data_IF_608795381764
#
_entry.id   IF_608795381764
#
_cell.length_a   1.000
_cell.length_b   1.000
_cell.length_c   1.000
_cell.angle_alpha   90.00
_cell.angle_beta   90.00
_cell.angle_gamma   90.00
#
_symmetry.space_group_name_H-M   'P 1'
#
loop_
_entity.id
_entity.type
_entity.pdbx_description
1 polymer ?
#
# COMPACT_ATOMS: atom_id res chain seq x y z
N UNK A 1 70.38 -13.47 -10.52
CA UNK A 1 68.76 -13.23 -11.12
C UNK A 1 68.53 -12.91 -9.92
N UNK A 2 68.47 -11.32 -10.73
CA UNK A 2 67.74 -9.90 -9.99
C UNK A 2 65.85 -10.22 -9.85
N UNK A 3 65.34 -10.97 -8.46
CA UNK A 3 63.87 -11.15 -8.54
C UNK A 3 63.50 -8.95 -8.64
N UNK A 4 62.91 -8.66 -9.39
CA UNK A 4 62.25 -7.42 -9.73
C UNK A 4 61.18 -7.17 -9.00
N UNK A 5 61.10 -6.76 -7.70
CA UNK A 5 59.64 -6.30 -6.99
C UNK A 5 58.61 -5.42 -7.85
N UNK A 6 57.80 -6.15 -8.20
CA UNK A 6 56.39 -5.35 -8.44
C UNK A 6 55.60 -4.70 -7.91
N UNK A 7 55.71 -3.33 -7.38
CA UNK A 7 55.17 -2.70 -6.67
C UNK A 7 53.67 -2.44 -7.18
N UNK A 8 53.03 -3.35 -6.02
CA UNK A 8 51.57 -3.03 -6.52
C UNK A 8 50.95 -1.65 -5.62
N UNK A 9 50.55 -0.91 -6.71
CA UNK A 9 50.27 0.63 -6.84
C UNK A 9 48.74 0.26 -5.77
N UNK A 10 48.59 0.66 -4.73
CA UNK A 10 46.98 0.03 -4.17
C UNK A 10 46.05 1.46 -4.73
N UNK A 11 45.79 1.48 -5.64
CA UNK A 11 44.80 3.00 -6.01
C UNK A 11 43.50 2.22 -5.14
N UNK A 12 43.61 3.66 -4.26
CA UNK A 12 42.63 4.37 -3.30
C UNK A 12 41.41 4.40 -3.79
N UNK A 13 40.53 3.95 -4.56
CA UNK A 13 38.73 3.70 -5.16
C UNK A 13 38.61 4.53 -4.03
N UNK A 14 38.71 5.74 -4.25
CA UNK A 14 37.60 6.33 -2.81
C UNK A 14 36.05 6.54 -3.81
N UNK A 15 35.51 5.81 -2.72
CA UNK A 15 34.21 5.19 -3.24
C UNK A 15 33.58 6.20 -2.82
N UNK A 16 32.60 7.23 -3.95
CA UNK A 16 32.04 8.29 -4.29
C UNK A 16 30.78 7.71 -4.04
N UNK A 17 30.34 7.72 -3.01
CA UNK A 17 28.70 7.57 -2.69
C UNK A 17 28.20 8.34 -3.47
N UNK A 18 27.50 7.34 -4.41
CA UNK A 18 26.64 7.69 -5.59
C UNK A 18 25.41 8.20 -4.98
N UNK A 19 25.58 9.84 -4.46
CA UNK A 19 24.13 9.92 -4.09
C UNK A 19 22.87 10.11 -5.20
N UNK A 20 22.06 9.59 -5.03
CA UNK A 20 21.20 9.48 -5.73
C UNK A 20 20.06 10.55 -6.11
N UNK A 21 20.49 11.17 -6.79
CA UNK A 21 19.63 12.69 -6.38
C UNK A 21 19.61 13.13 -8.03
N UNK A 22 18.23 13.51 -8.37
CA UNK A 22 18.05 13.76 -9.76
C UNK A 22 17.28 14.99 -10.05
N UNK A 23 17.31 15.75 -11.11
CA UNK A 23 17.17 16.99 -11.40
C UNK A 23 15.34 17.37 -10.78
N UNK A 24 15.35 18.12 -9.82
CA UNK A 24 14.53 18.73 -9.45
C UNK A 24 14.22 17.88 -7.91
N UNK A 25 14.81 17.18 -7.68
CA UNK A 25 14.62 16.52 -6.26
C UNK A 25 14.37 17.93 -5.05
N UNK A 26 13.73 17.67 -4.23
CA UNK A 26 13.64 18.84 -3.11
C UNK A 26 14.06 18.48 -1.55
N UNK A 27 14.68 18.57 -0.46
CA UNK A 27 14.97 18.61 0.80
C UNK A 27 15.08 19.90 1.66
N UNK A 28 14.53 19.73 2.31
CA UNK A 28 14.14 20.85 3.77
C UNK A 28 15.42 21.32 3.90
N UNK A 29 15.44 22.70 4.79
CA UNK A 29 17.10 23.43 5.24
C UNK A 29 16.56 23.90 6.71
N UNK A 30 14.98 24.09 6.71
CA UNK A 30 14.96 24.52 8.06
C UNK A 30 13.04 23.75 8.25
N UNK A 31 12.64 23.65 9.71
CA UNK A 31 11.20 23.57 9.78
C UNK A 31 10.66 24.99 9.34
N UNK A 32 9.32 24.91 8.83
CA UNK A 32 8.22 25.83 8.24
C UNK A 32 6.77 24.85 7.92
N UNK A 33 6.03 25.74 7.35
CA UNK A 33 5.10 25.34 7.20
C UNK A 33 5.88 25.20 5.08
N UNK A 34 4.89 23.94 5.21
CA UNK A 34 5.00 23.29 3.36
C UNK A 34 5.58 24.11 2.43
N UNK A 35 4.37 25.28 2.75
CA UNK A 35 4.50 26.34 1.68
C UNK A 35 5.47 27.55 1.69
N UNK A 36 6.26 27.41 2.29
CA UNK A 36 7.63 28.37 2.75
C UNK A 36 8.58 28.36 2.16
N UNK A 37 8.49 28.50 0.74
CA UNK A 37 9.94 28.49 -0.69
C UNK A 37 11.04 28.41 0.53
N UNK A 38 11.21 29.46 1.39
CA UNK A 38 12.79 29.39 1.41
C UNK A 38 13.17 28.59 3.24
N UNK A 39 12.17 27.59 2.62
CA UNK A 39 12.89 26.27 3.94
C UNK A 39 13.14 25.33 3.05
N UNK A 40 12.86 25.79 1.58
CA UNK A 40 13.12 24.21 0.66
C UNK A 40 14.92 24.52 -0.13
N UNK A 41 15.70 24.07 -0.22
CA UNK A 41 16.62 23.34 -1.23
C UNK A 41 15.99 22.19 -2.85
N UNK A 42 16.32 22.95 -4.06
CA UNK A 42 15.98 21.68 -4.96
C UNK A 42 17.28 21.45 -5.92
N UNK A 43 17.79 20.60 -6.05
CA UNK A 43 18.69 19.93 -6.59
C UNK A 43 18.47 20.26 -8.23
N UNK A 44 19.67 21.09 -8.76
CA UNK A 44 19.66 21.58 -10.34
C UNK A 44 20.29 20.55 -11.12
N UNK A 45 20.55 19.27 -10.80
CA UNK A 45 21.40 18.56 -11.12
C UNK A 45 22.86 18.26 -11.24
N UNK A 46 23.17 19.40 -10.06
CA UNK A 46 24.56 19.56 -9.63
C UNK A 46 24.65 20.18 -8.41
N UNK A 47 24.29 20.76 -8.08
CA UNK A 47 24.11 21.74 -6.47
C UNK A 47 22.64 21.98 -5.76
N UNK A 48 22.95 21.51 -4.97
CA UNK A 48 21.43 22.14 -4.04
C UNK A 48 21.68 23.64 -3.87
N UNK A 49 20.73 24.19 -4.53
CA UNK A 49 20.32 25.64 -4.79
C UNK A 49 18.98 26.44 -4.26
N UNK A 50 18.71 27.42 -3.68
CA UNK A 50 17.47 28.09 -2.98
C UNK A 50 16.74 27.57 -4.10
N UNK A 51 15.25 27.12 -3.64
CA UNK A 51 13.74 26.74 -4.43
C UNK A 51 13.43 27.96 -5.15
N UNK A 52 12.67 28.07 -6.01
CA UNK A 52 11.96 29.41 -7.02
C UNK A 52 10.53 28.77 -5.94
N UNK A 53 9.95 27.45 -5.83
CA UNK A 53 8.82 27.24 -5.39
C UNK A 53 9.15 26.15 -4.05
N UNK A 54 7.69 25.98 -3.13
CA UNK A 54 7.47 24.59 -2.69
C UNK A 54 7.25 23.58 -3.61
N UNK A 55 7.89 22.60 -2.97
CA UNK A 55 7.24 21.30 -3.98
C UNK A 55 6.09 21.04 -3.96
N UNK A 56 5.84 20.67 -5.51
CA UNK A 56 4.22 20.22 -6.36
C UNK A 56 3.86 21.92 -6.35
N UNK A 57 4.41 22.73 -6.22
CA UNK A 57 3.58 24.21 -6.70
C UNK A 57 4.34 24.20 -7.98
N UNK A 58 5.56 23.45 -8.61
CA UNK A 58 5.77 23.38 -10.08
C UNK A 58 6.79 22.03 -10.31
N UNK A 59 7.81 21.84 -11.17
CA UNK A 59 8.19 20.79 -11.36
C UNK A 59 8.84 20.83 -9.91
N UNK A 60 8.48 18.87 -10.28
CA UNK A 60 8.91 18.11 -8.82
C UNK A 60 9.15 16.96 -9.04
N UNK A 61 10.35 16.46 -8.32
CA UNK A 61 10.67 14.61 -8.23
C UNK A 61 10.21 14.54 -7.49
N UNK A 62 11.71 14.14 -6.29
CA UNK A 62 11.78 13.53 -5.30
C UNK A 62 11.76 14.31 -3.98
N UNK A 63 11.08 14.64 -2.55
CA UNK A 63 11.32 15.23 -1.44
C UNK A 63 11.48 14.73 -0.19
N UNK A 64 12.29 15.07 0.19
CA UNK A 64 12.71 15.12 1.32
C UNK A 64 12.83 15.94 2.78
N UNK A 65 12.43 15.69 3.79
CA UNK A 65 12.26 16.46 4.91
C UNK A 65 13.38 15.46 5.77
N UNK A 66 14.21 16.46 6.08
CA UNK A 66 15.84 15.81 6.58
C UNK A 66 15.44 15.84 8.24
N UNK A 67 16.78 15.02 8.62
CA UNK A 67 16.23 14.39 10.25
C UNK A 67 16.50 16.41 10.52
N UNK A 68 15.44 16.20 12.00
CA UNK A 68 15.69 17.43 12.51
C UNK A 68 14.75 18.35 12.25
N UNK A 69 14.08 18.38 11.01
CA UNK A 69 13.24 19.32 10.36
C UNK A 69 11.86 19.07 10.66
N UNK A 70 10.98 19.78 11.31
CA UNK A 70 9.50 19.70 10.93
C UNK A 70 8.74 20.44 9.99
N UNK A 71 7.89 19.82 9.24
CA UNK A 71 7.52 20.32 7.99
C UNK A 71 5.70 20.54 8.47
N UNK A 72 4.97 21.45 8.70
CA UNK A 72 3.48 21.79 8.83
C UNK A 72 2.81 21.51 7.69
N UNK A 73 1.81 21.09 7.58
CA UNK A 73 0.85 21.06 6.62
C UNK A 73 -0.73 21.64 7.39
N UNK A 74 -0.55 23.26 7.46
CA UNK A 74 -1.62 24.06 7.83
C UNK A 74 -3.07 24.19 7.58
N UNK A 75 -2.53 24.79 6.05
CA UNK A 75 -3.38 25.52 5.48
C UNK A 75 -3.42 24.69 4.13
N UNK A 76 -4.59 24.68 3.08
CA UNK A 76 -4.76 24.12 1.35
C UNK A 76 -3.65 24.37 0.78
N UNK A 77 -2.43 23.26 1.01
CA UNK A 77 -1.26 23.02 0.08
C UNK A 77 -2.28 22.23 -1.47
N UNK A 78 -1.47 23.56 -2.28
CA UNK A 78 -1.85 22.93 -3.59
C UNK A 78 -0.73 22.47 -4.20
N UNK A 79 -0.98 21.06 -4.61
CA UNK A 79 0.52 20.33 -5.16
C UNK A 79 -0.46 19.99 -6.20
N UNK A 80 -0.72 20.80 -7.66
CA UNK A 80 -0.86 20.52 -9.11
C UNK A 80 -0.05 19.76 -9.31
N UNK A 81 1.54 19.67 -9.38
CA UNK A 81 2.44 18.59 -9.85
C UNK A 81 2.53 17.53 -8.47
N UNK A 82 2.37 16.09 -9.53
CA UNK A 82 2.73 14.53 -8.80
C UNK A 82 4.31 15.15 -8.00
N UNK A 83 4.35 14.45 -6.74
CA UNK A 83 5.54 14.19 -5.87
C UNK A 83 5.76 12.68 -6.63
N UNK A 84 7.29 12.30 -7.18
CA UNK A 84 7.53 11.13 -7.02
C UNK A 84 7.62 10.09 -6.24
N UNK A 85 7.93 10.85 -5.22
CA UNK A 85 8.03 10.43 -3.55
C UNK A 85 8.07 11.09 -2.83
N UNK A 86 7.85 10.64 -1.42
CA UNK A 86 8.04 11.55 0.02
C UNK A 86 9.10 11.04 0.50
N UNK A 87 10.27 11.24 0.92
CA UNK A 87 10.86 10.58 2.19
C UNK A 87 10.74 11.30 3.28
N UNK A 88 10.59 11.21 5.02
CA UNK A 88 10.66 11.68 5.73
C UNK A 88 11.68 11.04 6.92
N UNK A 89 12.51 12.01 6.91
CA UNK A 89 13.30 11.50 8.12
C UNK A 89 13.78 12.11 9.34
N UNK A 90 12.26 13.56 9.12
CA UNK A 90 12.14 13.99 10.20
C UNK A 90 10.44 14.26 10.64
N UNK A 91 10.48 15.07 10.87
CA UNK A 91 8.67 15.32 10.97
C UNK A 91 7.78 15.96 9.93
N UNK A 92 6.37 14.90 9.31
CA UNK A 92 5.46 15.92 8.44
C UNK A 92 4.49 16.13 9.26
N UNK A 93 4.00 17.35 10.18
CA UNK A 93 3.06 17.45 10.73
C UNK A 93 1.78 17.96 10.34
N UNK A 94 0.64 17.05 10.37
CA UNK A 94 -0.77 17.46 9.66
C UNK A 94 -1.44 18.02 10.95
N UNK A 95 -1.84 19.18 10.47
CA UNK A 95 -2.33 20.10 11.60
C UNK A 95 -3.73 20.34 10.86
N UNK A 96 -3.80 20.16 9.41
CA UNK A 96 -5.35 20.49 8.78
C UNK A 96 -5.74 19.14 7.96
N UNK A 97 -6.86 19.08 7.71
CA UNK A 97 -7.50 18.16 6.35
C UNK A 97 -6.31 18.75 5.02
N UNK A 98 -5.79 17.79 4.35
CA UNK A 98 -4.33 17.80 3.33
C UNK A 98 -4.79 16.63 2.45
N UNK A 99 -4.56 16.97 0.90
CA UNK A 99 -4.06 16.14 -0.14
C UNK A 99 -2.38 16.10 -0.20
N UNK A 100 -2.00 14.95 -0.29
CA UNK A 100 -0.78 14.90 -0.45
C UNK A 100 -0.44 14.16 -1.77
N UNK A 101 -0.08 14.76 -2.96
CA UNK A 101 -0.25 13.96 -4.39
C UNK A 101 0.77 13.41 -4.79
N UNK A 102 0.94 12.51 -3.97
CA UNK A 102 2.48 11.39 -4.08
C UNK A 102 1.79 10.16 -3.97
N UNK A 103 2.63 9.17 -5.16
CA UNK A 103 2.06 7.44 -5.11
C UNK A 103 3.26 7.05 -4.11
N UNK A 104 4.16 7.54 -3.15
CA UNK A 104 5.18 6.60 -2.27
C UNK A 104 5.28 7.70 -1.07
N UNK A 105 5.21 7.31 -0.17
CA UNK A 105 5.48 7.91 1.08
C UNK A 105 6.36 6.97 2.15
N UNK A 106 7.56 7.30 2.35
CA UNK A 106 8.48 6.43 3.10
C UNK A 106 9.13 7.00 4.28
N UNK A 107 8.80 6.88 5.31
CA UNK A 107 9.40 7.25 6.86
C UNK A 107 10.12 6.67 7.28
N UNK A 108 11.69 7.08 7.41
CA UNK A 108 12.82 6.34 7.51
C UNK A 108 12.70 5.86 9.06
N UNK A 109 13.65 5.80 9.73
CA UNK A 109 13.84 5.08 11.18
C UNK A 109 13.95 6.56 12.10
N UNK A 110 13.80 7.65 11.76
CA UNK A 110 13.96 8.57 12.94
C UNK A 110 12.23 9.45 12.33
N UNK A 111 11.93 9.30 11.14
CA UNK A 111 10.99 10.14 10.62
C UNK A 111 9.59 9.71 11.56
N UNK A 112 8.73 10.62 11.56
CA UNK A 112 7.04 10.17 11.57
C UNK A 112 5.84 11.09 10.86
N UNK A 113 4.98 10.78 10.55
CA UNK A 113 3.89 11.61 10.27
C UNK A 113 2.98 11.61 11.46
N UNK A 114 3.11 13.25 11.99
CA UNK A 114 2.44 13.57 13.22
C UNK A 114 0.82 14.40 13.20
N UNK A 115 0.23 13.86 13.65
CA UNK A 115 -1.65 14.89 13.69
C UNK A 115 -1.42 15.61 15.32
N UNK A 116 -1.25 16.47 14.58
CA UNK A 116 -1.61 17.74 15.64
C UNK A 116 -3.14 17.72 16.27
N UNK A 117 -3.83 18.26 14.85
CA UNK A 117 -4.74 18.06 15.12
C UNK A 117 -6.17 17.08 14.58
N UNK A 118 -7.43 17.46 14.59
CA UNK A 118 -8.51 16.41 14.34
C UNK A 118 -8.00 16.56 12.61
N UNK A 119 -7.83 15.98 12.01
CA UNK A 119 -7.46 15.89 10.51
C UNK A 119 -7.22 15.09 10.02
N UNK A 120 -7.24 14.73 8.67
CA UNK A 120 -7.45 13.89 7.31
C UNK A 120 -5.96 13.98 6.46
N UNK A 121 -5.20 13.08 6.68
CA UNK A 121 -4.23 13.54 5.28
C UNK A 121 -4.82 12.21 4.23
N UNK A 122 -4.64 12.76 3.16
CA UNK A 122 -5.01 12.14 1.74
C UNK A 122 -4.25 12.11 1.19
N UNK A 123 -3.89 10.57 0.56
CA UNK A 123 -2.96 10.14 -0.12
C UNK A 123 -3.63 9.48 -1.71
N UNK A 124 -3.43 9.54 -3.34
CA UNK A 124 -3.90 9.46 -4.49
C UNK A 124 -4.10 7.67 -4.25
N UNK A 125 -4.93 7.08 -4.94
CA UNK A 125 -5.38 5.80 -5.12
C UNK A 125 -3.93 4.80 -5.65
N UNK A 126 -3.71 3.81 -4.40
CA UNK A 126 -3.06 3.18 -4.98
C UNK A 126 -1.24 3.24 -4.29
N UNK A 127 -1.30 4.51 -3.44
CA UNK A 127 -0.15 4.68 -3.09
C UNK A 127 0.63 3.83 -1.75
N UNK A 128 1.79 3.86 -2.03
CA UNK A 128 2.69 2.86 -1.00
C UNK A 128 2.88 3.93 0.08
N UNK A 129 2.69 3.35 1.17
CA UNK A 129 2.91 3.47 2.80
C UNK A 129 3.99 2.25 3.01
N UNK A 130 5.47 2.87 3.28
CA UNK A 130 6.36 2.14 3.80
C UNK A 130 7.07 3.03 5.17
N UNK A 131 6.80 2.36 6.17
CA UNK A 131 7.93 2.48 7.65
C UNK A 131 8.49 1.85 7.74
N UNK A 132 9.78 2.60 7.88
CA UNK A 132 11.48 1.41 8.05
C UNK A 132 11.36 1.19 9.69
N UNK A 133 11.54 0.37 10.20
CA UNK A 133 12.16 -0.14 10.91
C UNK A 133 12.66 0.35 12.23
N UNK A 134 12.01 1.43 13.31
CA UNK A 134 12.90 1.39 14.17
C UNK A 134 12.13 3.34 14.04
N UNK A 135 11.28 3.94 12.98
CA UNK A 135 10.68 4.75 13.03
C UNK A 135 9.47 4.58 14.14
N UNK A 136 9.35 6.03 14.12
CA UNK A 136 7.76 6.07 15.22
C UNK A 136 6.79 5.71 14.64
N UNK A 137 6.86 5.63 13.12
CA UNK A 137 5.88 5.85 12.25
C UNK A 137 4.78 6.82 12.86
N UNK A 138 3.50 6.41 12.18
CA UNK A 138 2.32 7.33 12.21
C UNK A 138 2.14 8.06 13.67
N UNK A 139 2.14 9.20 14.28
CA UNK A 139 1.78 9.43 15.60
C UNK A 139 0.86 10.82 16.06
N UNK A 140 0.65 10.96 17.39
CA UNK A 140 -0.61 11.89 17.54
C UNK A 140 -0.41 12.33 18.79
N UNK A 141 -0.66 14.23 19.00
CA UNK A 141 -0.86 14.52 20.07
C UNK A 141 -2.32 14.40 21.21
N UNK A 142 -2.54 13.39 20.65
CA UNK A 142 -3.96 12.48 21.58
C UNK A 142 -5.04 11.73 20.42
N UNK A 143 -5.57 10.26 20.48
CA UNK A 143 -5.57 9.81 19.95
C UNK A 143 -7.54 9.83 19.82
N UNK A 144 -8.05 9.60 18.29
CA UNK A 144 -9.30 9.86 18.45
C UNK A 144 -9.52 9.32 17.28
N UNK A 145 -11.15 9.07 16.42
CA UNK A 145 -11.26 8.59 15.07
C UNK A 145 -11.39 9.79 13.80
N UNK A 146 -10.93 11.11 14.35
CA UNK A 146 -11.02 12.50 13.55
C UNK A 146 -9.63 12.27 13.12
N UNK A 147 -8.57 12.31 13.66
CA UNK A 147 -7.13 11.82 13.24
C UNK A 147 -6.73 10.36 12.47
N UNK A 148 -7.17 11.08 10.44
CA UNK A 148 -6.84 9.94 9.72
C UNK A 148 -5.74 9.81 8.59
N UNK A 149 -5.41 8.56 8.36
CA UNK A 149 -5.28 8.61 6.59
C UNK A 149 -5.99 7.97 5.78
N UNK A 150 -6.15 8.69 4.85
CA UNK A 150 -6.86 8.04 4.03
C UNK A 150 -5.97 7.62 2.48
N UNK A 151 -6.38 6.65 1.78
CA UNK A 151 -5.88 6.22 0.69
C UNK A 151 -6.76 6.15 -0.62
N UNK A 152 -6.77 6.93 -1.49
CA UNK A 152 -7.99 6.93 -2.75
C UNK A 152 -8.78 7.13 -1.71
N UNK A 153 -10.62 6.49 -1.72
CA UNK A 153 -11.43 6.59 -1.12
C UNK A 153 -12.04 5.93 0.40
N UNK A 154 -10.85 4.73 0.60
CA UNK A 154 -10.96 4.25 1.60
C UNK A 154 -10.15 4.89 2.74
N UNK A 155 -10.93 4.50 4.01
CA UNK A 155 -10.41 5.28 5.12
C UNK A 155 -9.35 3.98 5.30
N UNK A 156 -8.05 4.46 5.42
CA UNK A 156 -7.06 3.34 5.58
C UNK A 156 -6.74 3.69 7.15
N UNK A 157 -6.45 4.01 7.73
CA UNK A 157 -6.11 4.19 9.13
C UNK A 157 -7.17 5.62 10.19
N UNK A 158 -7.17 5.47 11.51
CA UNK A 158 -7.60 6.65 12.21
C UNK A 158 -6.84 6.12 13.79
N UNK A 159 -6.35 7.27 13.97
CA UNK A 159 -5.44 7.12 15.34
C UNK A 159 -6.15 5.87 16.07
N UNK A 160 -7.52 5.59 16.92
CA UNK A 160 -7.71 4.73 17.80
C UNK A 160 -8.39 3.14 17.00
N UNK A 161 -8.17 3.29 15.77
CA UNK A 161 -8.31 2.24 14.57
C UNK A 161 -9.82 2.47 14.66
N UNK A 162 -10.89 1.58 14.07
CA UNK A 162 -12.37 1.22 14.13
C UNK A 162 -12.40 0.17 15.51
N UNK A 163 -13.44 0.59 16.00
CA UNK A 163 -14.32 -0.50 17.17
C UNK A 163 -14.94 -1.38 16.60
N UNK A 164 -14.79 -1.87 15.16
CA UNK A 164 -15.57 -2.92 14.61
C UNK A 164 -14.71 -4.17 13.43
N UNK A 165 -13.12 -3.40 13.88
CA UNK A 165 -11.97 -4.64 13.19
C UNK A 165 -11.94 -4.15 11.50
N UNK A 166 -12.27 -3.28 10.73
CA UNK A 166 -12.84 -3.04 9.20
C UNK A 166 -11.35 -1.69 9.29
N UNK A 167 -11.09 -0.93 10.60
CA UNK A 167 -10.25 0.25 10.30
C UNK A 167 -8.84 0.21 11.08
N UNK A 168 -7.77 0.29 10.42
CA UNK A 168 -6.51 0.31 11.19
C UNK A 168 -6.30 1.46 11.87
N UNK A 169 -5.77 1.24 13.37
CA UNK A 169 -5.15 2.23 14.06
C UNK A 169 -3.71 2.27 13.85
N UNK A 170 -3.25 3.49 14.56
CA UNK A 170 -2.00 4.03 14.22
C UNK A 170 -1.28 2.71 14.41
N UNK A 171 -1.24 1.99 16.22
CA UNK A 171 -0.47 1.38 16.83
C UNK A 171 -0.46 -0.18 15.65
N UNK A 172 -1.30 -0.40 15.17
CA UNK A 172 -1.42 -1.30 14.25
C UNK A 172 -0.99 -1.42 12.91
N UNK A 173 -0.90 0.14 12.67
CA UNK A 173 0.17 0.54 11.43
C UNK A 173 1.74 0.16 11.36
N UNK A 174 1.51 1.10 12.69
CA UNK A 174 3.19 1.41 13.36
C UNK A 174 3.77 -0.17 13.68
N UNK A 175 3.19 -1.17 14.11
CA UNK A 175 2.95 -2.48 14.62
C UNK A 175 3.16 -3.66 13.86
N UNK A 176 2.58 -3.66 12.91
CA UNK A 176 2.09 -4.34 11.63
C UNK A 176 3.04 -4.26 10.34
N UNK A 177 4.53 -4.81 10.10
CA UNK A 177 5.27 -4.59 9.06
C UNK A 177 5.01 -5.10 7.64
N UNK A 178 4.18 -6.40 8.05
CA UNK A 178 4.25 -7.32 7.16
C UNK A 178 2.50 -7.81 6.93
N UNK A 179 2.13 -7.31 5.65
CA UNK A 179 0.57 -7.19 5.55
C UNK A 179 -0.10 -8.07 4.29
N UNK A 180 -1.11 -8.32 4.46
CA UNK A 180 -2.16 -8.87 3.21
C UNK A 180 -3.68 -9.07 3.39
N UNK A 181 -4.03 -8.72 1.79
CA UNK A 181 -4.96 -8.38 1.98
C UNK A 181 -6.13 -9.28 0.63
N UNK A 182 -6.37 -10.00 0.97
CA UNK A 182 -6.55 -11.12 -0.16
C UNK A 182 -8.14 -10.89 -1.05
N UNK A 183 -7.97 -10.90 -2.43
CA UNK A 183 -9.16 -10.59 -2.95
C UNK A 183 -9.73 -11.77 -4.29
N UNK A 184 -9.91 -11.52 -5.00
CA UNK A 184 -10.32 -12.79 -5.85
C UNK A 184 -11.49 -11.85 -7.09
N UNK A 185 -11.37 -12.54 -8.24
CA UNK A 185 -12.48 -11.96 -9.34
C UNK A 185 -14.11 -12.21 -8.72
N UNK A 186 -15.09 -11.55 -9.19
CA UNK A 186 -16.02 -11.31 -8.36
C UNK A 186 -17.03 -11.88 -8.67
N UNK A 187 -18.24 -12.59 -7.86
CA UNK A 187 -19.16 -13.10 -8.47
C UNK A 187 -19.13 -14.18 -9.59
N UNK A 188 -19.06 -16.05 -9.30
CA UNK A 188 -18.58 -16.93 -9.84
C UNK A 188 -19.85 -18.21 -9.85
N UNK A 189 -19.67 -18.35 -10.99
CA UNK A 189 -21.17 -19.50 -11.50
C UNK A 189 -19.98 -21.14 -10.71
N UNK A 190 -20.97 -22.04 -10.52
CA UNK A 190 -20.01 -23.28 -10.23
C UNK A 190 -18.95 -23.82 -11.72
N UNK A 191 -18.41 -24.16 -11.35
CA UNK A 191 -17.07 -25.09 -12.03
C UNK A 191 -16.30 -23.45 -13.30
N UNK A 192 -16.54 -22.52 -12.16
CA UNK A 192 -15.70 -21.27 -13.13
C UNK A 192 -14.71 -20.75 -12.00
N UNK A 193 -13.72 -20.72 -12.93
CA UNK A 193 -12.38 -20.75 -11.86
C UNK A 193 -12.40 -19.38 -10.86
N UNK A 194 -11.89 -19.54 -9.62
CA UNK A 194 -11.97 -18.11 -8.69
C UNK A 194 -10.32 -17.97 -9.10
N UNK A 195 -9.95 -16.84 -9.48
CA UNK A 195 -8.45 -16.13 -9.39
C UNK A 195 -8.51 -15.70 -8.04
N UNK A 196 -7.36 -15.65 -6.90
CA UNK A 196 -7.10 -15.48 -5.99
C UNK A 196 -6.10 -14.49 -6.05
N UNK A 197 -5.88 -13.19 -5.19
CA UNK A 197 -4.91 -12.12 -5.57
C UNK A 197 -4.87 -12.25 -3.68
N UNK A 198 -3.43 -12.65 -3.60
CA UNK A 198 -2.55 -12.10 -1.81
C UNK A 198 -2.78 -10.57 -1.57
N UNK A 199 -2.30 -9.26 -2.36
CA UNK A 199 -2.37 -8.31 -2.40
C UNK A 199 -1.58 -8.02 -1.10
N UNK A 200 -0.20 -8.81 -0.95
CA UNK A 200 0.81 -8.11 0.11
C UNK A 200 1.21 -6.39 0.33
N UNK A 201 1.41 -6.13 1.06
CA UNK A 201 1.48 -4.79 1.46
C UNK A 201 2.91 -4.42 2.64
N UNK A 202 2.90 -3.24 3.13
CA UNK A 202 3.45 -2.98 4.04
C UNK A 202 5.37 -2.88 4.06
N UNK A 203 5.85 -2.55 5.06
CA UNK A 203 7.53 -1.93 4.97
C UNK A 203 8.22 -3.46 5.01
N UNK A 204 7.61 -3.87 5.83
CA UNK A 204 8.36 -5.62 5.68
C UNK A 204 8.39 -6.36 4.58
N UNK A 205 7.45 -6.16 3.27
CA UNK A 205 7.36 -6.64 2.33
C UNK A 205 8.87 -7.00 1.67
N UNK A 206 9.86 -5.84 2.15
CA UNK A 206 11.38 -5.35 1.60
C UNK A 206 11.96 -7.07 2.25
N UNK A 207 11.30 -7.54 3.10
CA UNK A 207 12.26 -8.92 3.90
C UNK A 207 12.12 -10.37 3.59
N UNK A 208 12.45 -9.95 2.02
CA UNK A 208 12.83 -11.41 1.07
C UNK A 208 12.99 -12.69 1.26
N UNK A 209 12.72 -14.04 1.20
CA UNK A 209 11.66 -14.17 0.34
C UNK A 209 10.39 -14.26 1.95
N UNK A 210 9.59 -13.40 0.84
CA UNK A 210 7.91 -13.60 1.26
C UNK A 210 7.43 -14.80 0.40
N UNK A 211 6.61 -15.63 1.87
CA UNK A 211 5.87 -17.20 1.47
C UNK A 211 4.87 -16.95 1.49
N UNK A 212 4.00 -17.76 0.82
CA UNK A 212 2.50 -17.68 0.79
C UNK A 212 1.69 -19.08 1.29
N UNK A 213 0.36 -19.35 2.15
CA UNK A 213 0.13 -20.04 2.53
C UNK A 213 -1.65 -20.39 2.52
N UNK A 214 -2.07 -20.12 1.39
CA UNK A 214 -3.67 -20.29 1.48
C UNK A 214 -3.86 -22.05 2.11
N UNK A 215 -5.11 -21.52 2.47
CA UNK A 215 -6.02 -22.10 3.08
C UNK A 215 -7.54 -21.84 2.62
N UNK A 216 -8.66 -22.79 2.34
CA UNK A 216 -9.71 -22.48 1.81
C UNK A 216 -10.72 -23.39 2.68
N UNK A 217 -11.83 -22.59 3.12
CA UNK A 217 -12.85 -23.29 3.77
C UNK A 217 -13.97 -23.37 2.69
N UNK A 218 -14.06 -24.18 2.31
CA UNK A 218 -15.55 -25.12 1.46
C UNK A 218 -16.67 -24.86 2.33
N UNK A 219 -17.95 -24.63 1.66
CA UNK A 219 -19.30 -25.01 2.06
C UNK A 219 -19.44 -26.36 2.93
N UNK A 220 -19.05 -27.22 2.00
CA UNK A 220 -18.46 -28.55 2.85
C UNK A 220 -17.27 -29.11 1.88
N UNK A 221 -17.04 -30.42 2.34
CA UNK A 221 -15.84 -31.54 2.13
C UNK A 221 -14.36 -30.97 2.41
N UNK A 222 -13.61 -31.52 1.70
CA UNK A 222 -11.61 -31.44 1.71
C UNK A 222 -11.46 -30.01 1.31
N UNK A 223 -11.05 -28.96 1.44
CA UNK A 223 -10.09 -27.78 0.94
C UNK A 223 -9.70 -27.89 0.30
N UNK A 224 -9.05 -26.77 0.03
CA UNK A 224 -7.94 -26.35 -0.71
C UNK A 224 -7.04 -25.71 -0.20
N UNK A 225 -5.77 -25.63 -0.74
CA UNK A 225 -4.83 -24.97 -0.53
C UNK A 225 -3.62 -24.86 -1.33
N UNK A 226 -2.63 -24.08 -1.13
CA UNK A 226 -1.67 -23.30 -1.98
C UNK A 226 -0.54 -22.37 -1.56
N UNK A 227 0.67 -22.45 -2.22
CA UNK A 227 1.92 -21.64 -1.63
C UNK A 227 2.21 -20.81 -2.83
N UNK A 228 1.38 -20.29 -4.19
CA UNK A 228 1.68 -19.43 -5.05
C UNK A 228 0.93 -18.53 -4.23
N UNK A 229 1.39 -17.17 -4.62
CA UNK A 229 1.10 -15.80 -4.52
C UNK A 229 -0.59 -15.54 -4.91
N UNK A 230 -0.44 -16.22 -5.88
CA UNK A 230 -2.02 -15.57 -6.71
C UNK A 230 -2.69 -17.12 -7.36
N UNK A 231 -3.24 -17.85 -6.76
CA UNK A 231 -3.09 -19.44 -6.89
C UNK A 231 -4.81 -19.14 -7.68
N UNK A 232 -5.62 -20.21 -8.35
CA UNK A 232 -6.65 -20.24 -8.63
C UNK A 232 -7.29 -21.74 -8.50
N UNK A 233 -8.69 -21.81 -8.09
CA UNK A 233 -9.38 -22.63 -7.45
C UNK A 233 -10.56 -22.50 -8.60
N UNK A 234 -10.87 -23.93 -8.65
CA UNK A 234 -12.30 -24.20 -9.17
C UNK A 234 -13.33 -25.12 -8.76
N UNK A 235 -14.04 -24.26 -7.85
CA UNK A 235 -15.36 -24.83 -6.85
C UNK A 235 -16.22 -25.56 -7.75
N UNK A 236 -16.35 -26.84 -6.92
CA UNK A 236 -17.34 -27.64 -7.51
C UNK A 236 -18.46 -27.61 -6.90
N UNK A 237 -18.71 -27.02 -5.47
CA UNK A 237 -19.52 -27.31 -4.87
C UNK A 237 -20.25 -25.51 -4.90
N UNK A 238 -22.07 -25.12 -4.64
CA UNK A 238 -22.55 -23.92 -4.60
C UNK A 238 -21.88 -23.66 -2.77
N UNK A 239 -22.20 -22.17 -3.02
CA UNK A 239 -22.31 -21.79 -1.48
C UNK A 239 -21.01 -21.04 -1.81
N UNK A 240 -20.83 -20.33 0.04
CA UNK A 240 -19.67 -19.35 0.68
C UNK A 240 -18.67 -20.34 0.58
N UNK A 241 -17.69 -20.06 0.42
CA UNK A 241 -16.04 -20.21 0.86
C UNK A 241 -15.38 -19.11 0.56
N UNK A 242 -14.39 -19.43 2.03
CA UNK A 242 -13.50 -18.44 2.63
C UNK A 242 -12.21 -18.82 2.20
N UNK A 243 -11.26 -17.65 1.50
CA UNK A 243 -9.95 -18.31 0.88
C UNK A 243 -9.05 -17.42 2.41
N UNK A 244 -8.07 -17.66 3.05
CA UNK A 244 -7.35 -17.39 4.05
C UNK A 244 -6.31 -17.73 3.69
N UNK A 245 -5.20 -16.01 3.46
CA UNK A 245 -3.66 -16.35 3.33
C UNK A 245 -2.78 -16.40 4.43
N UNK A 246 -1.82 -16.55 4.57
CA UNK A 246 -1.32 -16.64 5.82
C UNK A 246 0.55 -16.16 4.67
N UNK A 247 1.13 -15.05 4.83
CA UNK A 247 2.25 -14.71 4.81
C UNK A 247 3.18 -14.41 5.35
N UNK A 248 4.55 -14.92 5.28
CA UNK A 248 5.70 -14.88 6.05
C UNK A 248 6.93 -14.36 5.37
N UNK A 249 7.53 -13.63 6.02
CA UNK A 249 8.93 -12.48 5.24
C UNK A 249 10.06 -13.80 5.99
N UNK A 250 11.41 -13.39 5.28
CA UNK A 250 12.36 -14.09 5.63
C UNK A 250 13.02 -13.91 7.42
N UNK A 251 12.20 -12.87 8.11
CA UNK A 251 12.23 -12.89 9.38
C UNK A 251 11.20 -13.32 10.40
N UNK A 252 10.89 -14.35 9.76
CA UNK A 252 9.41 -15.01 10.37
C UNK A 252 8.30 -14.27 10.74
N UNK A 253 8.14 -12.78 10.63
CA UNK A 253 6.64 -12.34 10.78
C UNK A 253 5.56 -12.81 9.97
N UNK A 254 4.90 -12.47 10.17
CA UNK A 254 3.77 -13.09 9.54
C UNK A 254 2.16 -12.38 9.55
N UNK A 255 1.55 -12.35 8.54
CA UNK A 255 0.40 -11.37 8.77
C UNK A 255 -0.65 -12.41 7.57
N UNK A 256 -1.98 -12.47 8.21
CA UNK A 256 -3.08 -13.48 8.06
C UNK A 256 -4.63 -12.97 7.72
N UNK A 257 -5.37 -13.07 6.59
CA UNK A 257 -6.21 -12.71 6.59
C UNK A 257 -6.98 -13.27 5.14
N UNK A 258 -8.22 -12.91 5.19
CA UNK A 258 -9.29 -13.70 4.18
C UNK A 258 -10.41 -13.29 3.48
N UNK A 259 -10.45 -13.62 2.36
CA UNK A 259 -11.44 -13.17 1.66
C UNK A 259 -12.54 -13.73 1.54
N UNK A 260 -14.28 -14.20 1.07
CA UNK A 260 -15.14 -14.43 0.86
C UNK A 260 -16.04 -14.50 -0.92
N UNK A 261 -15.80 -15.75 -0.83
CA UNK A 261 -16.66 -15.81 -2.04
C UNK A 261 -17.41 -16.71 -2.70
N UNK A 262 -18.63 -16.33 -2.96
CA UNK A 262 -19.90 -16.87 -2.99
C UNK A 262 -20.31 -17.43 -4.78
N UNK A 263 -20.06 -19.20 -4.79
CA UNK A 263 -20.42 -19.69 -5.81
C UNK A 263 -21.94 -20.28 -6.35
N UNK A 264 -22.32 -19.41 -7.26
CA UNK A 264 -23.74 -19.74 -7.30
C UNK A 264 -24.07 -21.11 -8.71
N UNK A 265 -24.49 -21.68 -8.25
CA UNK A 265 -25.40 -22.54 -9.27
C UNK A 265 -25.87 -22.33 -10.44
N UNK A 266 -25.96 -22.86 -11.42
CA UNK A 266 -26.43 -22.55 -12.81
C UNK A 266 -27.81 -22.79 -12.26
N UNK A 267 -28.94 -21.92 -12.43
CA UNK A 267 -30.03 -21.84 -13.25
C UNK A 267 -30.71 -22.46 -14.04
N UNK A 268 -30.13 -24.05 -14.29
CA UNK A 268 -31.16 -24.64 -14.92
C UNK A 268 -33.22 -23.95 -15.05
N UNK A 269 -33.30 -23.40 -16.07
CA UNK A 269 -34.89 -22.85 -16.61
C UNK A 269 -35.19 -24.52 -17.00
N UNK A 270 -35.65 -24.68 -16.33
CA UNK A 270 -36.74 -26.60 -16.53
C UNK A 270 -37.52 -25.91 -17.82
N UNK A 271 -37.21 -26.67 -19.17
CA UNK A 271 -38.03 -26.30 -19.88
C UNK A 271 -39.20 -27.40 -20.15
N UNK A 272 -40.46 -26.80 -19.72
CA UNK A 272 -41.45 -27.89 -19.57
C UNK A 272 -41.86 -27.52 -21.16
N UNK A 273 -41.69 -29.02 -21.85
CA UNK A 273 -41.93 -29.20 -22.59
C UNK A 273 -43.38 -29.93 -23.02
N UNK A 274 -44.22 -29.19 -23.24
CA UNK A 274 -46.02 -29.35 -23.42
C UNK A 274 -45.84 -31.07 -24.12
N UNK A 275 -46.22 -31.95 -23.15
CA UNK A 275 -46.36 -33.27 -24.35
C UNK A 275 -47.60 -33.43 -24.87
N UNK A 276 -47.85 -33.50 -26.40
CA UNK A 276 -48.94 -33.71 -27.24
C UNK A 276 -50.53 -32.65 -26.88
N UNK A 277 -50.72 -31.94 -27.53
CA UNK A 277 -52.04 -31.78 -28.29
C UNK A 277 -52.78 -32.51 -29.02
N UNK A 278 -53.06 -33.54 -28.54
CA UNK A 278 -54.00 -34.50 -29.45
C UNK A 278 -55.85 -34.48 -29.95
N UNK A 279 -55.57 -33.88 -31.22
CA UNK A 279 -57.12 -33.29 -31.50
C UNK A 279 -57.98 -34.30 -32.30
N UNK A 280 -59.02 -34.57 -31.58
CA UNK A 280 -60.38 -35.97 -32.32
C UNK A 280 -61.22 -35.24 -33.59
N UNK A 281 -60.68 -35.27 -34.13
CA UNK A 281 -61.69 -35.21 -35.54
C UNK A 281 -63.12 -35.87 -34.99
N UNK A 282 -64.24 -35.17 -34.96
CA UNK A 282 -65.67 -35.99 -34.90
C UNK A 282 -66.20 -35.25 -36.46
N UNK A 283 -66.13 -36.22 -37.40
CA UNK A 283 -67.30 -36.36 -38.36
C UNK A 283 -68.49 -36.60 -38.14
N UNK A 284 -69.28 -35.33 -38.11
CA UNK A 284 -70.69 -35.76 -38.45
C UNK A 284 -70.78 -36.18 -39.58
N UNK A 285 -71.81 -37.03 -40.26
CA UNK A 285 -72.52 -37.48 -41.55
C UNK A 285 -73.54 -36.67 -41.80
#
# INVERSE_FOLDING_TARGET
>A
MKATFLSLLLILVTICEISSQSLNDFRTIASADWSVVGNWQMYDGSFWIPALYYPGNGTTNDVTILNGHTIVIDTSIITPNILNSLTIEGILEVDSDQTLNTPNVIITTNGTIFWSANSTLTLPLGSNLTINTGSPGLTSSGCNANRKLIIGSANYATCNGGGSGTLYSFSEINGIDLRVDPSSNTQINLGQTVTLFANPSGPQLSDNPITYNWTVTPPTGSGFSSTDENPTDVPTIAGTYIYKVVITNASGTKHTNSTTVNITAFSTKKVITNRRITFRVTNKI
#
